data_IF_205928997099
#
_entry.id   IF_205928997099
#
_cell.length_a   1.000
_cell.length_b   1.000
_cell.length_c   1.000
_cell.angle_alpha   90.00
_cell.angle_beta   90.00
_cell.angle_gamma   90.00
#
_symmetry.space_group_name_H-M   'P 1'
#
loop_
_entity.id
_entity.type
_entity.pdbx_description
1 polymer ?
#
# COMPACT_ATOMS: atom_id res chain seq x y z
N UNK A 1 -3.92 -1.84 -13.79
CA UNK A 1 -5.33 -2.43 -13.29
C UNK A 1 -4.68 -3.39 -12.08
N UNK A 2 -5.79 -2.64 -10.62
CA UNK A 2 -5.02 -3.38 -9.08
C UNK A 2 -6.05 -4.57 -8.73
N UNK A 3 -6.39 -5.12 -9.69
CA UNK A 3 -7.67 -6.41 -9.56
C UNK A 3 -6.97 -7.23 -8.56
N UNK A 4 -5.79 -7.44 -9.17
CA UNK A 4 -4.66 -8.51 -8.55
C UNK A 4 -3.90 -8.71 -7.43
N UNK A 5 -3.95 -7.27 -6.57
CA UNK A 5 -3.53 -6.80 -5.57
C UNK A 5 -4.23 -7.03 -4.31
N UNK A 6 -3.19 -7.43 -3.52
CA UNK A 6 -3.49 -8.00 -2.03
C UNK A 6 -3.62 -6.20 -0.90
N UNK A 7 -2.92 -5.54 -1.64
CA UNK A 7 -2.38 -4.23 -0.49
C UNK A 7 -2.30 -2.91 -1.84
N UNK A 8 -2.37 -1.64 -1.28
CA UNK A 8 -1.44 -0.75 -2.31
C UNK A 8 -0.63 0.15 -1.39
N UNK A 9 0.82 0.18 -1.75
CA UNK A 9 1.59 1.36 -1.11
C UNK A 9 2.13 2.23 -1.88
N UNK A 10 1.88 3.76 -1.40
CA UNK A 10 2.26 4.96 -2.51
C UNK A 10 3.47 6.02 -2.28
N UNK A 11 3.86 6.34 -2.63
CA UNK A 11 5.24 7.41 -2.09
C UNK A 11 4.29 9.17 -2.11
N UNK A 12 4.03 9.10 -3.49
CA UNK A 12 3.01 10.09 -3.68
C UNK A 12 1.48 10.09 -3.24
N UNK A 13 0.95 10.92 -2.78
CA UNK A 13 -0.92 11.06 -3.11
C UNK A 13 -1.13 11.57 -1.88
N UNK A 14 -2.55 11.70 -1.33
CA UNK A 14 -3.11 12.12 -0.10
C UNK A 14 -4.42 10.03 0.04
N UNK A 15 -5.12 10.04 1.29
CA UNK A 15 -5.77 9.66 1.39
C UNK A 15 -7.17 9.20 0.58
N UNK A 16 -7.12 10.45 -0.19
CA UNK A 16 -8.19 10.72 -1.36
C UNK A 16 -7.51 10.97 -2.44
N UNK A 17 -6.58 10.24 -2.97
CA UNK A 17 -5.90 10.35 -4.51
C UNK A 17 -6.51 9.18 -5.05
N UNK A 18 -6.48 8.95 -6.36
CA UNK A 18 -6.89 8.50 -7.04
C UNK A 18 -6.72 7.24 -6.92
N UNK A 19 -5.85 6.94 -6.84
CA UNK A 19 -5.08 5.39 -6.16
C UNK A 19 -5.61 4.75 -4.92
N UNK A 20 -5.81 5.81 -3.96
CA UNK A 20 -6.68 5.48 -2.63
C UNK A 20 -8.11 5.21 -2.66
N UNK A 21 -8.83 5.81 -3.76
CA UNK A 21 -10.21 5.67 -3.72
C UNK A 21 -10.61 4.07 -4.20
N UNK A 22 -9.69 4.17 -5.50
CA UNK A 22 -9.85 3.01 -6.09
C UNK A 22 -9.24 2.07 -5.39
N UNK A 23 -8.38 1.75 -4.49
CA UNK A 23 -7.84 0.90 -3.71
C UNK A 23 -9.06 0.14 -2.67
N UNK A 24 -9.66 1.46 -1.42
CA UNK A 24 -11.07 1.11 -1.26
C UNK A 24 -12.06 0.86 -1.85
N UNK A 25 -12.42 1.04 -2.76
CA UNK A 25 -13.50 0.37 -4.07
C UNK A 25 -13.23 -0.94 -3.95
N UNK A 26 -11.88 -1.52 -4.44
CA UNK A 26 -11.48 -3.00 -4.74
C UNK A 26 -11.38 -3.41 -3.20
N UNK A 27 -12.07 -2.64 -1.96
CA UNK A 27 -11.73 -3.52 -1.20
C UNK A 27 -10.47 -3.67 0.02
N UNK A 28 -9.13 -3.56 -0.91
CA UNK A 28 -7.72 -3.36 -0.26
C UNK A 28 -7.31 -2.46 0.21
N UNK A 29 -6.16 -2.89 1.64
CA UNK A 29 -5.64 -1.73 2.20
C UNK A 29 -4.68 -0.95 1.51
N UNK A 30 -4.64 0.15 1.80
CA UNK A 30 -3.46 0.81 0.95
C UNK A 30 -3.02 2.03 2.09
N UNK A 31 -2.17 2.32 2.01
CA UNK A 31 -1.40 3.26 2.36
C UNK A 31 -0.47 4.36 1.46
N UNK A 32 -0.80 5.16 1.82
CA UNK A 32 -0.06 6.54 1.02
C UNK A 32 0.89 7.45 1.72
N UNK A 33 1.82 8.02 1.05
CA UNK A 33 2.89 9.00 1.49
C UNK A 33 3.56 8.71 2.20
N UNK A 34 4.26 7.34 2.19
CA UNK A 34 5.39 6.56 2.87
C UNK A 34 6.34 6.54 2.17
N UNK A 35 7.64 8.00 2.32
CA UNK A 35 8.34 8.64 1.68
C UNK A 35 9.45 7.64 1.65
N UNK A 36 10.12 7.17 0.33
CA UNK A 36 11.06 6.26 0.08
C UNK A 36 10.71 4.56 -0.38
N UNK A 37 9.62 4.47 -0.27
CA UNK A 37 8.48 2.98 0.03
C UNK A 37 9.00 2.43 -1.42
N UNK A 38 9.10 2.74 -1.96
CA UNK A 38 9.60 1.87 -3.53
C UNK A 38 11.06 1.39 -3.44
N UNK A 39 11.79 1.69 -2.58
CA UNK A 39 13.12 2.07 -2.25
C UNK A 39 13.22 0.87 -1.24
N UNK A 40 12.59 0.77 0.03
CA UNK A 40 12.68 -0.01 1.07
C UNK A 40 12.20 -1.26 0.97
N UNK A 41 10.78 -1.42 -0.03
CA UNK A 41 10.14 -2.67 -0.85
C UNK A 41 11.12 -3.05 -1.99
N UNK A 42 11.36 -4.31 -1.33
CA UNK A 42 11.97 -4.99 -2.85
C UNK A 42 10.86 -6.04 -3.70
N UNK A 43 10.87 -6.04 -4.94
CA UNK A 43 9.75 -6.87 -5.62
C UNK A 43 10.28 -8.53 -5.20
N UNK A 44 8.90 -9.00 -4.76
CA UNK A 44 9.10 -10.40 -4.23
C UNK A 44 9.09 -10.51 -2.68
N UNK A 45 9.34 -9.33 -2.04
CA UNK A 45 9.19 -9.17 -0.48
C UNK A 45 7.85 -9.26 0.12
N UNK A 46 7.65 -10.02 0.70
CA UNK A 46 6.15 -10.15 1.51
C UNK A 46 6.09 -9.31 2.75
N UNK A 47 5.10 -8.53 2.46
CA UNK A 47 4.80 -6.69 3.55
C UNK A 47 3.43 -6.82 3.99
N UNK A 48 3.20 -6.87 5.57
CA UNK A 48 2.02 -6.52 5.70
C UNK A 48 2.23 -5.09 5.95
N UNK A 49 0.37 -5.15 5.23
CA UNK A 49 -0.12 -3.20 4.99
C UNK A 49 -1.23 -2.93 5.59
N UNK A 50 -1.37 -2.63 6.69
CA UNK A 50 -2.62 -2.22 7.38
C UNK A 50 -2.93 -0.61 7.12
N UNK A 51 -3.87 -0.70 6.09
CA UNK A 51 -4.34 -0.05 5.85
C UNK A 51 -5.04 2.17 6.68
N UNK A 52 -5.59 0.69 8.30
CA UNK A 52 -6.20 1.92 9.19
C UNK A 52 -5.48 2.39 9.64
N UNK A 53 -4.02 2.09 9.98
CA UNK A 53 -2.89 2.74 11.11
C UNK A 53 -2.24 3.27 10.15
N UNK A 54 -2.07 2.92 8.84
CA UNK A 54 -0.99 3.54 7.72
C UNK A 54 0.10 3.10 8.05
N UNK A 55 0.57 1.86 8.44
CA UNK A 55 1.35 1.30 8.52
C UNK A 55 1.88 0.14 7.79
N UNK A 56 3.15 -0.43 7.10
CA UNK A 56 3.79 -1.39 6.64
C UNK A 56 4.78 -1.70 7.36
N UNK A 57 4.30 -3.15 7.52
CA UNK A 57 6.06 -3.81 7.89
C UNK A 57 6.49 -5.46 7.17
N UNK A 58 7.54 -5.75 7.36
CA UNK A 58 7.97 -6.66 6.67
C UNK A 58 6.93 -8.04 7.37
N UNK A 59 6.79 -9.12 6.89
CA UNK A 59 5.78 -10.08 6.80
C UNK A 59 6.96 -10.97 7.91
N UNK A 60 6.17 -11.08 9.33
CA UNK A 60 7.09 -12.27 9.93
C UNK A 60 7.19 -13.29 9.90
N UNK A 61 8.35 -14.00 9.45
CA UNK A 61 8.57 -15.37 9.20
C UNK A 61 8.13 -16.51 10.40
#
# INVERSE_FOLDING_TARGET
MLLTAGGLVMEMGGANSHGAVVAREYGIPAVVGIADATHRITTGQTITVDGATGVVTPAAV
#
